data_IF_685433638163
#
_entry.id   IF_685433638163
#
_cell.length_a   1.000
_cell.length_b   1.000
_cell.length_c   1.000
_cell.angle_alpha   90.00
_cell.angle_beta   90.00
_cell.angle_gamma   90.00
#
_symmetry.space_group_name_H-M   'P 1'
#
loop_
_entity.id
_entity.type
_entity.pdbx_description
1 polymer ?
#
# COMPACT_ATOMS: atom_id res chain seq x y z
N UNK A 1 18.40 -3.89 -2.53
CA UNK A 1 18.13 -2.26 -2.91
C UNK A 1 16.91 -2.16 -2.98
N UNK A 2 16.82 -0.91 -2.64
CA UNK A 2 15.14 -0.36 -2.26
C UNK A 2 14.61 0.36 -3.22
N UNK A 3 14.19 -0.64 -4.55
CA UNK A 3 13.75 0.04 -5.59
C UNK A 3 13.05 1.91 -5.39
N UNK A 4 11.74 1.32 -4.40
CA UNK A 4 11.10 2.69 -3.73
C UNK A 4 12.17 3.89 -3.10
N UNK A 5 13.00 3.51 -2.86
CA UNK A 5 14.24 4.67 -2.41
C UNK A 5 14.92 5.41 -3.71
N UNK A 6 15.13 4.08 -3.94
CA UNK A 6 15.58 4.67 -5.77
C UNK A 6 14.89 5.82 -6.82
N UNK A 7 13.78 5.30 -6.55
CA UNK A 7 12.51 6.14 -7.53
C UNK A 7 12.37 7.58 -6.36
N UNK A 8 12.07 7.18 -5.41
CA UNK A 8 12.33 8.29 -4.83
C UNK A 8 13.09 9.49 -4.88
N UNK A 9 14.50 9.22 -4.91
CA UNK A 9 15.37 10.17 -5.07
C UNK A 9 15.66 10.61 -6.42
N UNK A 10 15.60 9.62 -7.70
CA UNK A 10 15.36 10.01 -8.76
C UNK A 10 14.46 11.41 -9.20
N UNK A 11 13.14 10.93 -8.52
CA UNK A 11 11.99 11.96 -8.73
C UNK A 11 12.46 13.36 -7.92
N UNK A 12 13.69 13.57 -6.40
CA UNK A 12 13.58 14.41 -5.96
C UNK A 12 14.71 14.95 -6.65
N UNK A 13 15.74 14.19 -7.33
CA UNK A 13 16.66 15.17 -8.19
C UNK A 13 16.55 15.50 -9.54
N UNK A 14 15.04 15.65 -10.07
CA UNK A 14 14.73 16.23 -11.28
C UNK A 14 14.00 17.15 -10.33
N UNK A 15 13.21 17.43 -9.28
CA UNK A 15 12.44 18.34 -8.50
C UNK A 15 11.08 18.64 -9.27
N UNK A 16 10.78 17.00 -9.73
CA UNK A 16 9.49 16.79 -9.92
C UNK A 16 8.31 16.61 -8.73
N UNK A 17 8.49 16.85 -7.05
CA UNK A 17 7.70 16.92 -6.49
C UNK A 17 6.38 18.05 -6.81
N UNK A 18 5.39 17.47 -7.04
CA UNK A 18 4.48 18.60 -7.51
C UNK A 18 3.64 19.55 -6.29
N UNK A 19 3.49 18.30 -5.01
CA UNK A 19 2.93 19.20 -3.57
C UNK A 19 3.25 18.03 -2.83
N UNK A 20 3.33 18.30 -1.56
CA UNK A 20 2.89 17.71 0.00
C UNK A 20 1.88 18.33 0.68
N UNK A 21 1.33 17.39 0.85
CA UNK A 21 -0.24 16.46 1.43
C UNK A 21 0.05 16.45 3.30
N UNK A 22 -0.65 16.58 3.76
CA UNK A 22 -0.33 16.20 5.14
C UNK A 22 -2.11 15.85 6.01
N UNK A 23 -2.42 14.65 6.20
CA UNK A 23 -3.73 14.00 6.07
C UNK A 23 -3.48 13.94 7.77
N UNK A 24 -4.96 14.21 7.91
CA UNK A 24 -5.31 13.89 9.41
C UNK A 24 -6.25 12.22 9.48
N UNK A 25 -5.73 11.98 10.58
CA UNK A 25 -6.66 10.33 10.83
C UNK A 25 -7.78 10.50 10.33
N UNK A 26 -8.21 9.45 9.54
CA UNK A 26 -9.44 9.29 8.84
C UNK A 26 -9.67 9.89 7.46
N UNK A 27 -8.52 10.91 7.23
CA UNK A 27 -8.83 11.59 6.27
C UNK A 27 -8.98 11.10 4.75
N UNK A 28 -9.14 11.05 3.92
CA UNK A 28 -9.53 9.93 2.80
C UNK A 28 -8.77 11.68 1.31
N UNK A 29 -7.87 10.47 1.12
CA UNK A 29 -6.92 10.62 -0.35
C UNK A 29 -7.18 10.50 -1.51
N UNK A 30 -7.93 9.52 -1.51
CA UNK A 30 -8.87 9.31 -2.90
C UNK A 30 -10.16 8.14 -2.84
N UNK A 31 -11.01 8.94 -3.30
CA UNK A 31 -12.33 7.96 -2.98
C UNK A 31 -12.82 7.50 -4.63
N UNK A 32 -13.77 6.26 -4.41
CA UNK A 32 -14.55 5.50 -5.44
C UNK A 32 -14.95 6.72 -6.57
N UNK A 33 -14.87 6.45 -7.79
CA UNK A 33 -15.55 7.21 -8.68
C UNK A 33 -14.73 8.53 -9.42
N UNK A 34 -13.47 8.63 -8.47
CA UNK A 34 -12.43 9.69 -9.37
C UNK A 34 -11.40 8.84 -10.00
N UNK A 35 -10.80 9.87 -11.19
CA UNK A 35 -9.84 9.25 -11.23
C UNK A 35 -8.34 9.99 -11.04
N UNK A 36 -7.41 8.86 -10.40
CA UNK A 36 -6.32 9.46 -9.74
C UNK A 36 -5.29 9.94 -11.01
N UNK A 37 -4.36 10.31 -10.76
CA UNK A 37 -3.81 11.93 -11.52
C UNK A 37 -2.02 11.85 -10.61
N UNK A 38 -1.91 11.28 -9.46
CA UNK A 38 -0.79 11.41 -8.74
C UNK A 38 -0.22 9.81 -8.65
N UNK A 39 1.06 9.86 -8.32
CA UNK A 39 1.69 8.85 -7.49
C UNK A 39 2.08 9.55 -6.32
N UNK A 40 1.72 8.88 -5.06
CA UNK A 40 2.39 9.56 -3.94
C UNK A 40 3.18 9.07 -3.36
N UNK A 41 4.21 9.44 -2.78
CA UNK A 41 5.47 8.86 -1.81
C UNK A 41 5.10 9.14 -0.29
N UNK A 42 4.89 8.41 0.63
CA UNK A 42 4.56 8.33 2.46
C UNK A 42 5.67 9.20 2.71
N UNK A 43 6.31 9.98 3.38
CA UNK A 43 6.97 10.45 3.92
C UNK A 43 7.10 9.83 5.44
N UNK A 44 5.73 9.62 6.21
CA UNK A 44 5.33 9.18 7.42
C UNK A 44 4.36 8.97 7.51
N UNK A 45 3.45 8.27 8.48
CA UNK A 45 2.22 7.49 8.65
C UNK A 45 1.63 6.24 7.83
N UNK A 46 0.69 6.43 7.66
CA UNK A 46 0.12 5.24 7.50
C UNK A 46 -1.28 5.29 6.36
N UNK A 47 -1.51 4.36 5.59
CA UNK A 47 -2.53 5.11 4.47
C UNK A 47 -3.40 3.02 4.27
N UNK A 48 -4.70 2.96 4.48
CA UNK A 48 -5.46 1.71 3.60
C UNK A 48 -5.54 1.75 2.57
N UNK A 49 -5.84 0.93 1.46
CA UNK A 49 -6.55 0.87 0.36
C UNK A 49 -7.73 0.13 0.37
N UNK A 50 -8.72 -0.02 -0.17
CA UNK A 50 -9.87 -0.60 0.28
C UNK A 50 -11.10 -0.38 -0.65
N UNK A 51 -11.75 -1.37 -0.92
CA UNK A 51 -13.31 -1.01 -1.58
C UNK A 51 -14.18 -1.26 -0.54
N UNK A 52 -15.37 -0.78 -0.80
CA UNK A 52 -16.97 -0.97 0.05
C UNK A 52 -17.38 -2.45 -0.69
N UNK A 53 -17.85 -3.07 -0.14
CA UNK A 53 -18.72 -4.31 -0.32
C UNK A 53 -19.76 -4.56 0.65
N UNK A 54 -21.09 -4.60 0.10
CA UNK A 54 -21.94 -4.39 1.21
C UNK A 54 -21.69 -3.29 2.26
N UNK A 55 -20.92 -2.02 2.13
CA UNK A 55 -21.09 -1.47 3.23
C UNK A 55 -19.55 -1.72 3.95
N UNK A 56 -19.20 -2.78 3.82
CA UNK A 56 -17.95 -3.80 4.59
C UNK A 56 -16.65 -3.14 4.09
N UNK A 57 -15.77 -2.70 4.71
CA UNK A 57 -14.44 -2.43 4.24
C UNK A 57 -13.57 -3.90 3.90
N UNK A 58 -13.19 -3.83 2.34
CA UNK A 58 -12.71 -5.20 2.30
C UNK A 58 -10.95 -4.25 1.74
N UNK A 59 -10.00 -4.82 2.86
CA UNK A 59 -8.82 -4.13 2.79
C UNK A 59 -7.90 -4.71 1.47
N UNK A 60 -7.62 -4.20 0.92
CA UNK A 60 -6.73 -4.36 -0.64
C UNK A 60 -5.14 -4.55 0.20
N UNK A 61 -4.60 -3.36 0.59
CA UNK A 61 -3.25 -3.12 0.22
C UNK A 61 -2.87 -2.18 1.62
N UNK A 62 -1.98 -2.15 1.93
CA UNK A 62 -1.43 -1.04 2.73
C UNK A 62 -0.26 0.06 2.27
N UNK A 63 -0.41 0.89 2.49
CA UNK A 63 0.91 2.07 2.54
C UNK A 63 1.28 2.43 3.75
N UNK A 64 2.80 2.13 4.23
CA UNK A 64 3.88 3.42 5.28
C UNK A 64 4.56 3.90 4.66
N UNK A 65 5.77 4.83 5.67
CA UNK A 65 6.50 5.32 5.63
C UNK A 65 7.87 3.85 4.60
N UNK A 66 8.46 5.38 3.59
CA UNK A 66 9.38 4.55 2.27
C UNK A 66 7.84 3.80 1.37
N UNK A 67 6.55 3.74 1.17
CA UNK A 67 6.13 2.95 0.36
C UNK A 67 5.89 4.07 -1.29
N UNK A 68 5.25 3.74 -2.25
CA UNK A 68 4.66 4.66 -3.03
C UNK A 68 3.43 3.94 -2.68
N UNK A 69 2.21 5.19 -3.29
CA UNK A 69 0.80 4.67 -2.76
C UNK A 69 0.46 5.52 -4.02
N UNK A 70 -0.89 4.90 -4.74
CA UNK A 70 -2.07 5.41 -5.54
C UNK A 70 -3.17 4.56 -6.11
N UNK A 71 -4.36 4.86 -6.54
CA UNK A 71 -5.30 3.83 -7.28
C UNK A 71 -4.69 3.25 -8.29
N UNK A 72 -3.89 2.30 -8.33
CA UNK A 72 -3.23 2.05 -8.83
C UNK A 72 -3.86 1.17 -10.44
N UNK A 73 -5.14 0.75 -10.37
CA UNK A 73 -6.29 0.56 -11.44
C UNK A 73 -6.78 1.95 -12.35
N UNK A 74 -6.78 2.97 -11.21
CA UNK A 74 -7.04 4.47 -12.39
C UNK A 74 -6.04 4.55 -12.82
N UNK A 75 -4.45 4.71 -12.07
CA UNK A 75 -3.52 5.35 -12.63
C UNK A 75 -2.76 4.81 -13.58
N UNK A 76 -2.91 3.44 -14.16
CA UNK A 76 -2.68 3.02 -15.39
C UNK A 76 -3.55 3.21 -16.52
N UNK A 77 -5.12 3.05 -16.14
CA UNK A 77 -5.85 2.66 -17.29
C UNK A 77 -6.30 4.43 -17.60
N UNK A 78 -6.29 5.11 -16.58
CA UNK A 78 -7.01 6.42 -17.02
C UNK A 78 -9.02 6.50 -16.43
N UNK A 79 -9.15 5.43 -16.00
CA UNK A 79 -10.25 4.90 -15.86
C UNK A 79 -11.23 5.55 -14.01
N UNK A 80 -11.86 5.88 -13.60
CA UNK A 80 -11.86 6.06 -12.26
C UNK A 80 -12.12 4.64 -11.99
N UNK A 81 -11.45 4.98 -10.17
CA UNK A 81 -11.25 4.10 -9.78
C UNK A 81 -12.58 3.68 -8.53
N UNK A 82 -12.37 2.25 -8.42
CA UNK A 82 -13.48 2.14 -7.37
C UNK A 82 -12.59 1.63 -6.01
N UNK A 83 -11.56 2.13 -5.47
CA UNK A 83 -10.93 2.59 -4.51
C UNK A 83 -11.29 3.45 -3.69
N UNK A 84 -10.90 3.39 -2.40
CA UNK A 84 -10.61 4.34 -1.25
C UNK A 84 -9.23 4.28 -1.19
N UNK A 85 -8.85 5.50 -0.57
CA UNK A 85 -6.95 5.51 -0.11
C UNK A 85 -7.86 6.13 1.70
N UNK A 86 -7.37 6.02 2.28
CA UNK A 86 -7.66 6.57 3.87
C UNK A 86 -6.52 6.44 4.60
N UNK A 87 -6.21 7.89 5.48
CA UNK A 87 -4.83 7.82 6.71
C UNK A 87 -5.10 7.10 7.84
N UNK A 88 -4.83 6.23 8.22
CA UNK A 88 -4.96 5.40 9.52
C UNK A 88 -4.61 6.30 10.57
N UNK A 89 -3.30 6.95 10.36
CA UNK A 89 -2.94 7.80 11.33
C UNK A 89 -2.21 9.30 10.38
N UNK A 90 -2.11 10.45 11.48
CA UNK A 90 -1.42 11.43 10.46
C UNK A 90 -0.34 11.10 9.52
N UNK A 91 -0.78 12.07 8.24
CA UNK A 91 0.43 10.97 7.02
C UNK A 91 1.07 12.26 6.53
N UNK A 92 2.05 12.48 5.85
CA UNK A 92 2.71 13.17 5.56
C UNK A 92 3.16 12.74 3.93
N UNK A 93 2.53 12.72 2.90
CA UNK A 93 3.05 12.68 1.61
C UNK A 93 3.76 13.54 0.76
N UNK A 94 4.48 13.13 -0.47
CA UNK A 94 5.04 14.31 -1.36
C UNK A 94 4.17 13.17 -2.65
N UNK A 95 3.57 14.37 -3.57
CA UNK A 95 2.78 13.75 -4.77
C UNK A 95 3.38 14.44 -6.17
N UNK A 96 3.67 13.65 -7.02
CA UNK A 96 4.37 13.54 -8.27
C UNK A 96 2.98 13.59 -9.23
N UNK A 97 2.59 14.51 -10.25
CA UNK A 97 1.47 14.24 -11.35
C UNK A 97 2.24 13.22 -12.14
N UNK A 98 0.66 12.07 -12.71
CA UNK A 98 0.79 11.47 -13.97
C UNK A 98 1.29 11.51 -14.81
N UNK A 99 1.66 12.96 -15.42
CA UNK A 99 2.39 13.43 -16.86
C UNK A 99 3.56 13.51 -16.10
N UNK A 100 4.14 13.90 -15.52
CA UNK A 100 5.61 14.20 -15.08
C UNK A 100 6.28 13.29 -14.81
N UNK A 101 5.55 11.89 -14.07
CA UNK A 101 6.13 10.88 -13.70
C UNK A 101 6.11 9.98 -14.77
N UNK A 102 5.17 9.75 -15.60
CA UNK A 102 5.49 9.46 -17.06
C UNK A 102 6.19 9.77 -18.13
N UNK A 103 6.85 11.18 -18.50
CA UNK A 103 7.29 11.53 -18.72
C UNK A 103 8.84 11.62 -18.35
N UNK A 104 9.39 11.59 -17.21
CA UNK A 104 10.91 11.17 -16.30
C UNK A 104 10.79 9.82 -16.83
N UNK A 105 10.26 8.62 -16.56
CA UNK A 105 9.84 7.75 -16.82
C UNK A 105 10.40 6.75 -18.59
N UNK A 106 9.81 7.86 -19.01
CA UNK A 106 9.53 6.98 -20.54
C UNK A 106 11.12 7.76 -21.47
N UNK A 107 11.44 8.96 -20.97
CA UNK A 107 12.64 9.83 -21.60
C UNK A 107 14.06 9.23 -21.21
N UNK A 108 14.09 8.03 -20.13
CA UNK A 108 14.97 7.24 -19.66
C UNK A 108 15.14 5.75 -19.76
N UNK A 109 15.71 5.09 -20.74
CA UNK A 109 15.84 3.62 -20.56
C UNK A 109 16.02 2.99 -19.17
N UNK A 110 17.03 3.86 -18.44
CA UNK A 110 17.13 2.73 -16.96
C UNK A 110 15.70 3.24 -15.76
N UNK A 111 15.45 4.61 -16.34
CA UNK A 111 14.47 4.92 -15.27
C UNK A 111 12.94 3.80 -15.76
N UNK A 112 12.74 3.91 -16.74
CA UNK A 112 12.05 2.85 -17.43
C UNK A 112 12.22 1.55 -17.02
N UNK A 113 13.40 0.68 -16.63
CA UNK A 113 13.56 -0.54 -16.32
C UNK A 113 13.81 -0.08 -14.76
N UNK A 114 13.33 0.51 -14.09
CA UNK A 114 13.35 0.87 -12.80
C UNK A 114 12.26 0.71 -12.65
N UNK A 115 11.56 1.40 -12.95
CA UNK A 115 9.57 1.22 -12.78
C UNK A 115 9.27 -0.15 -13.27
N UNK A 116 9.72 -0.57 -14.81
CA UNK A 116 9.14 -1.86 -14.91
C UNK A 116 9.67 -3.07 -13.50
N UNK A 117 10.71 -2.98 -13.06
CA UNK A 117 11.30 -3.69 -11.82
C UNK A 117 10.51 -3.28 -10.44
N UNK A 118 9.47 -2.09 -10.52
CA UNK A 118 9.05 -2.05 -9.24
C UNK A 118 7.45 -2.69 -9.52
N UNK A 119 6.63 -2.66 -11.11
CA UNK A 119 5.61 -3.26 -11.12
C UNK A 119 5.97 -4.34 -11.20
N UNK A 120 6.98 -5.38 -11.46
CA UNK A 120 7.06 -6.77 -11.26
C UNK A 120 6.64 -7.35 -9.71
N UNK A 121 7.31 -6.06 -9.14
CA UNK A 121 7.35 -6.37 -7.21
C UNK A 121 6.11 -5.94 -7.17
N UNK A 122 5.47 -5.11 -7.72
CA UNK A 122 3.30 -5.07 -7.44
C UNK A 122 3.07 -6.61 -7.74
N UNK A 123 3.49 -7.04 -8.77
CA UNK A 123 2.39 -7.80 -9.30
C UNK A 123 2.91 -8.90 -8.53
N UNK A 124 4.14 -9.53 -8.07
CA UNK A 124 4.54 -11.08 -7.19
C UNK A 124 3.80 -10.16 -5.87
N UNK A 125 3.89 -9.32 -5.38
CA UNK A 125 3.35 -8.85 -3.96
C UNK A 125 1.79 -8.87 -4.16
N UNK A 126 1.09 -9.05 -5.43
CA UNK A 126 -0.50 -9.31 -5.10
C UNK A 126 -0.99 -10.68 -5.52
N UNK A 127 0.35 -11.70 -6.40
CA UNK A 127 0.03 -13.01 -6.20
C UNK A 127 0.56 -13.37 -5.01
N UNK A 128 0.94 -13.00 -3.90
CA UNK A 128 1.13 -13.32 -2.59
C UNK A 128 0.20 -13.16 -1.64
N UNK A 129 -0.47 -12.13 -2.31
CA UNK A 129 -1.85 -11.70 -1.72
C UNK A 129 -2.81 -12.92 -1.66
N UNK A 130 -2.88 -13.16 -2.89
CA UNK A 130 -4.14 -13.92 -3.61
C UNK A 130 -3.99 -15.61 -2.94
N UNK A 131 -2.81 -15.75 -2.87
CA UNK A 131 -2.39 -16.95 -2.25
C UNK A 131 -3.21 -16.74 -0.38
N UNK A 132 -2.53 -15.77 -0.09
CA UNK A 132 -2.79 -15.56 1.65
C UNK A 132 -4.18 -15.84 1.76
N UNK A 133 -5.15 -15.57 0.47
CA UNK A 133 -6.33 -15.03 1.12
C UNK A 133 -7.31 -16.71 0.65
N UNK A 134 -6.53 -17.25 -0.08
CA UNK A 134 -6.90 -18.72 -0.27
C UNK A 134 -6.80 -19.44 0.62
N UNK A 135 -5.87 -19.51 1.50
CA UNK A 135 -5.44 -20.16 2.34
C UNK A 135 -6.57 -19.89 3.89
N UNK A 136 -7.37 -21.39 4.17
CA UNK A 136 -8.45 -21.42 5.00
C UNK A 136 -8.03 -21.07 6.31
N UNK A 137 -7.08 -21.69 6.82
CA UNK A 137 -6.66 -21.37 8.17
C UNK A 137 -6.09 -20.25 8.79
N UNK A 138 -6.64 -19.32 9.43
CA UNK A 138 -6.28 -18.40 9.88
C UNK A 138 -4.64 -17.87 10.29
N UNK A 139 -4.54 -19.04 11.25
CA UNK A 139 -3.07 -19.39 12.01
C UNK A 139 -1.85 -19.29 11.16
N UNK A 140 -2.44 -19.99 9.54
CA UNK A 140 -1.66 -20.05 8.40
C UNK A 140 -1.19 -18.53 7.85
N UNK A 141 -2.44 -18.08 7.47
CA UNK A 141 -2.22 -16.65 6.58
C UNK A 141 -1.40 -15.71 7.75
N UNK A 142 -1.82 -16.02 8.92
CA UNK A 142 -1.20 -14.79 9.74
C UNK A 142 0.27 -15.22 9.82
N UNK A 143 0.85 -16.56 9.75
CA UNK A 143 2.41 -16.99 9.54
C UNK A 143 2.80 -16.08 8.54
N UNK A 144 2.54 -16.38 7.14
CA UNK A 144 2.85 -15.82 6.17
C UNK A 144 2.72 -15.05 6.46
N UNK A 145 2.02 -13.90 6.37
CA UNK A 145 1.98 -12.44 6.17
C UNK A 145 3.12 -11.96 6.89
N UNK A 146 3.12 -12.34 8.44
CA UNK A 146 4.45 -12.03 9.21
C UNK A 146 5.84 -12.34 9.07
N UNK A 147 5.90 -13.52 8.53
CA UNK A 147 7.37 -14.03 7.84
C UNK A 147 7.84 -12.86 6.64
N UNK A 148 6.83 -12.36 5.67
CA UNK A 148 6.81 -11.93 4.84
C UNK A 148 7.43 -10.16 4.82
N UNK A 149 6.30 -9.73 5.48
CA UNK A 149 5.99 -8.22 6.18
C UNK A 149 5.87 -8.00 7.87
N UNK A 150 7.00 -8.15 8.53
CA UNK A 150 7.09 -7.67 9.82
C UNK A 150 6.63 -6.70 10.28
N UNK A 151 6.92 -5.08 9.45
CA UNK A 151 7.24 -3.82 9.43
C UNK A 151 5.68 -3.76 8.99
N UNK A 152 4.78 -4.47 8.26
CA UNK A 152 3.12 -4.22 8.65
C UNK A 152 2.43 -4.20 9.57
N UNK A 153 2.99 -5.30 10.48
CA UNK A 153 2.57 -5.38 12.41
C UNK A 153 3.02 -4.29 12.78
N UNK A 154 4.11 -3.79 12.70
CA UNK A 154 4.74 -2.50 13.57
C UNK A 154 3.73 -1.55 12.95
N UNK A 155 3.33 -0.54 11.92
CA UNK A 155 2.73 0.26 11.10
C UNK A 155 1.16 0.20 11.35
N UNK A 156 0.48 -0.79 11.20
CA UNK A 156 -0.60 -1.21 11.06
C UNK A 156 -1.28 -1.41 12.25
N UNK A 157 -2.72 -0.64 12.65
CA UNK A 157 -3.25 -1.31 13.84
C UNK A 157 -3.87 -2.91 13.54
N UNK A 158 -3.89 -3.51 14.52
CA UNK A 158 -4.56 -4.60 14.55
C UNK A 158 -5.58 -4.97 13.95
N UNK A 159 -6.74 -4.10 14.29
CA UNK A 159 -8.25 -4.38 13.87
C UNK A 159 -7.99 -3.89 12.23
N UNK A 160 -7.15 -3.12 11.40
CA UNK A 160 -6.77 -3.33 10.17
C UNK A 160 -6.05 -4.74 9.72
N UNK A 161 -5.29 -4.82 9.95
CA UNK A 161 -4.63 -6.48 10.05
C UNK A 161 -5.31 -7.25 10.20
N UNK A 162 -6.30 -7.36 11.02
CA UNK A 162 -7.72 -8.61 11.01
C UNK A 162 -8.24 -8.75 10.02
N UNK A 163 -8.85 -7.48 9.01
CA UNK A 163 -9.86 -7.28 8.02
C UNK A 163 -9.02 -7.88 7.17
N UNK A 164 -7.74 -7.24 6.98
CA UNK A 164 -6.40 -7.54 5.42
C UNK A 164 -6.77 -9.40 5.76
N UNK A 165 -6.33 -9.66 6.80
CA UNK A 165 -5.98 -10.87 7.07
C UNK A 165 -7.57 -11.79 6.83
N UNK A 166 -8.75 -11.63 6.86
CA UNK A 166 -10.06 -12.05 6.32
C UNK A 166 -10.26 -13.14 7.69
N UNK A 167 -9.83 -11.93 9.15
CA UNK A 167 -10.30 -12.26 10.84
C UNK A 167 -10.68 -11.46 11.46
N UNK A 168 -11.61 -11.85 12.43
CA UNK A 168 -11.88 -11.19 13.44
C UNK A 168 -10.61 -10.69 14.15
N UNK A 169 -11.33 -9.35 15.03
CA UNK A 169 -9.88 -9.25 15.84
C UNK A 169 -9.62 -9.59 17.02
N UNK A 170 -10.32 -10.58 17.39
CA UNK A 170 -10.62 -11.46 18.53
C UNK A 170 -9.50 -12.97 18.16
N UNK A 171 -9.94 -13.30 16.73
CA UNK A 171 -9.01 -14.48 16.04
C UNK A 171 -7.74 -14.17 16.03
N UNK A 172 -7.49 -13.18 15.55
CA UNK A 172 -5.92 -12.36 15.67
C UNK A 172 -5.36 -12.66 16.70
N UNK A 173 -5.84 -11.90 17.58
CA UNK A 173 -5.27 -12.04 19.08
C UNK A 173 -5.16 -12.86 19.64
N UNK A 174 -6.03 -13.79 19.42
CA UNK A 174 -5.94 -15.52 20.05
C UNK A 174 -4.93 -15.88 19.53
N UNK A 175 -4.32 -15.76 17.79
CA UNK A 175 -3.34 -16.53 17.10
C UNK A 175 -1.91 -15.75 17.80
N UNK A 176 -2.09 -14.37 17.61
CA UNK A 176 -0.56 -13.89 18.81
C UNK A 176 0.14 -14.41 19.99
N UNK A 177 -1.47 -14.53 20.71
CA UNK A 177 -0.98 -14.98 21.56
C UNK A 177 -0.50 -16.46 21.80
N UNK A 178 -1.09 -17.31 21.32
CA UNK A 178 -0.40 -18.40 21.12
C UNK A 178 1.00 -18.62 19.98
N UNK A 179 1.60 -18.26 19.32
CA UNK A 179 2.81 -17.44 18.93
C UNK A 179 3.41 -17.18 19.96
N UNK A 180 3.38 -16.25 20.77
CA UNK A 180 4.17 -15.63 21.86
C UNK A 180 4.78 -16.77 22.80
N UNK A 181 3.71 -18.04 23.27
CA UNK A 181 3.86 -18.77 24.18
C UNK A 181 4.65 -20.57 23.36
N UNK A 182 4.89 -20.44 22.14
CA UNK A 182 5.79 -21.25 21.52
C UNK A 182 7.07 -20.97 21.47
N UNK A 183 7.17 -19.34 21.66
CA UNK A 183 9.20 -19.04 21.40
C UNK A 183 9.38 -18.88 22.97
N UNK A 184 8.62 -19.55 24.30
CA UNK A 184 9.25 -20.12 25.46
C UNK A 184 9.67 -21.09 25.90
#
# INVERSE_FOLDING_TARGET
MNFFTELYKLIESHELWDTSISLQRNELLCSSGKKETHLYFVLSGSLKIYILDDDEERIIRFGYQNNFITALDSFISGRPTDFYIQALKKTEIKAITKDDYFSLITNNLKYKQLWDTILEQFILQQIEREKDILIRSPQKRYQRVLTRSTQLFQEIPHKHIAKYLRMSPETLSRIKNLDLNQDL
#
